data_IF_287476602096
#
_entry.id   IF_287476602096
#
_cell.length_a   1.000
_cell.length_b   1.000
_cell.length_c   1.000
_cell.angle_alpha   90.00
_cell.angle_beta   90.00
_cell.angle_gamma   90.00
#
_symmetry.space_group_name_H-M   'P 1'
#
loop_
_entity.id
_entity.type
_entity.pdbx_description
1 polymer ?
#
# COMPACT_ATOMS: atom_id res chain seq x y z
N UNK A 1 -37.87 46.12 47.74
CA UNK A 1 -38.60 45.69 48.64
C UNK A 1 -37.93 44.58 48.81
N UNK A 2 -37.13 43.89 49.67
CA UNK A 2 -37.18 43.12 50.78
C UNK A 2 -38.26 41.77 51.47
N UNK A 3 -37.43 41.01 51.56
CA UNK A 3 -36.49 40.88 52.56
C UNK A 3 -36.67 39.35 53.24
N UNK A 4 -35.90 38.17 53.31
CA UNK A 4 -35.73 37.46 54.90
C UNK A 4 -36.33 36.47 54.50
N UNK A 5 -36.12 35.32 54.83
CA UNK A 5 -35.63 34.08 55.54
C UNK A 5 -35.68 33.28 56.23
N UNK A 6 -35.08 32.24 56.43
CA UNK A 6 -35.25 31.06 57.24
C UNK A 6 -35.09 29.77 56.70
N UNK A 7 -33.93 29.48 57.44
CA UNK A 7 -33.45 28.12 57.98
C UNK A 7 -33.99 27.14 58.30
N UNK A 8 -34.51 25.86 58.00
CA UNK A 8 -33.76 24.75 58.95
C UNK A 8 -33.74 23.09 58.27
N UNK A 9 -32.93 22.61 58.87
CA UNK A 9 -32.57 21.37 58.85
C UNK A 9 -33.17 20.24 58.89
N UNK A 10 -33.49 19.20 58.25
CA UNK A 10 -33.71 17.84 58.54
C UNK A 10 -32.96 16.46 58.17
N UNK A 11 -32.13 15.91 58.48
CA UNK A 11 -31.70 14.71 57.96
C UNK A 11 -32.48 13.55 56.98
N UNK A 12 -32.39 13.08 56.24
CA UNK A 12 -32.74 12.22 55.65
C UNK A 12 -31.82 11.25 55.15
N UNK A 13 -31.39 10.13 55.58
CA UNK A 13 -30.23 9.27 54.85
C UNK A 13 -30.58 8.47 53.51
N UNK A 14 -29.19 7.99 52.94
CA UNK A 14 -28.98 6.77 51.90
C UNK A 14 -29.80 6.76 50.95
N UNK A 15 -29.17 6.26 49.44
CA UNK A 15 -28.69 5.32 49.20
C UNK A 15 -28.13 5.70 47.72
N UNK A 16 -26.61 5.40 47.82
CA UNK A 16 -25.66 4.80 46.84
C UNK A 16 -26.30 4.57 45.47
N UNK A 17 -25.77 5.37 44.47
CA UNK A 17 -25.66 4.79 43.18
C UNK A 17 -24.70 5.51 42.02
N UNK A 18 -23.82 5.32 42.65
CA UNK A 18 -22.23 4.85 42.13
C UNK A 18 -22.58 4.47 40.17
N UNK A 19 -22.58 4.83 39.32
CA UNK A 19 -22.49 4.55 38.08
C UNK A 19 -21.56 5.04 37.24
N UNK A 20 -20.23 5.03 37.95
CA UNK A 20 -18.69 5.20 37.48
C UNK A 20 -18.53 4.37 36.17
N UNK A 21 -19.01 4.72 35.37
CA UNK A 21 -18.59 4.24 33.98
C UNK A 21 -17.00 4.58 33.79
N UNK A 22 -16.97 3.41 34.48
CA UNK A 22 -14.67 3.03 33.98
C UNK A 22 -14.84 3.03 32.43
N UNK A 23 -14.58 4.32 31.81
CA UNK A 23 -14.04 4.04 30.49
C UNK A 23 -12.78 2.99 30.53
N UNK A 24 -12.66 1.75 30.19
CA UNK A 24 -11.91 1.10 29.74
C UNK A 24 -10.71 1.85 28.90
N UNK A 25 -9.61 1.89 29.41
CA UNK A 25 -8.76 2.50 28.77
C UNK A 25 -8.04 1.21 28.03
N UNK A 26 -8.12 1.22 26.33
CA UNK A 26 -8.26 0.50 25.60
C UNK A 26 -6.42 0.38 26.00
N UNK A 27 -6.03 -0.88 26.05
CA UNK A 27 -4.60 -1.70 26.61
C UNK A 27 -3.88 -1.57 25.28
N UNK A 28 -3.15 -0.66 25.48
CA UNK A 28 -2.46 -0.53 24.35
C UNK A 28 -1.55 -1.68 23.44
N UNK A 29 -2.14 -1.89 22.25
CA UNK A 29 -1.64 -3.45 21.30
C UNK A 29 -0.63 -2.94 21.58
N UNK A 30 0.27 -4.34 22.05
CA UNK A 30 1.40 -4.71 21.82
C UNK A 30 2.02 -4.43 20.58
N UNK A 31 3.24 -3.81 20.51
CA UNK A 31 4.35 -3.63 19.26
C UNK A 31 4.33 -5.30 18.36
N UNK A 32 4.30 -4.97 17.18
CA UNK A 32 4.07 -5.87 16.19
C UNK A 32 5.66 -6.84 16.24
N UNK A 33 6.40 -5.84 16.87
CA UNK A 33 7.87 -6.78 17.26
C UNK A 33 7.87 -7.43 18.37
N UNK A 34 7.14 -6.78 19.41
CA UNK A 34 6.97 -7.36 20.74
C UNK A 34 6.18 -8.55 20.69
N UNK A 35 5.22 -8.79 19.50
CA UNK A 35 4.47 -9.98 19.29
C UNK A 35 4.99 -11.19 18.44
N UNK A 36 6.23 -10.94 18.22
CA UNK A 36 7.05 -11.76 16.94
C UNK A 36 6.60 -11.64 15.54
N UNK A 37 5.74 -10.84 15.04
CA UNK A 37 4.88 -10.22 14.08
C UNK A 37 5.92 -10.00 12.83
N UNK A 38 6.45 -10.03 11.53
CA UNK A 38 6.82 -9.85 10.61
C UNK A 38 6.45 -9.28 8.65
N UNK A 39 6.35 -8.73 8.54
CA UNK A 39 5.94 -8.56 7.21
C UNK A 39 6.45 -9.94 6.30
N UNK A 40 5.86 -10.74 5.68
CA UNK A 40 6.57 -11.44 4.89
C UNK A 40 6.62 -10.62 3.22
N UNK A 41 7.79 -11.17 2.29
CA UNK A 41 8.06 -10.39 1.47
C UNK A 41 6.96 -10.98 0.08
N UNK A 42 6.27 -10.10 -1.03
CA UNK A 42 5.38 -10.04 -2.06
C UNK A 42 4.88 -11.60 -2.68
N UNK A 43 6.13 -12.26 -2.27
CA UNK A 43 6.45 -13.73 -3.23
C UNK A 43 5.79 -14.84 -2.09
N UNK A 44 5.84 -14.66 -1.02
CA UNK A 44 5.17 -15.09 -0.12
C UNK A 44 3.52 -15.75 -0.89
N UNK A 45 2.89 -17.16 -0.75
CA UNK A 45 1.91 -17.64 -0.72
C UNK A 45 1.12 -16.62 -0.58
N UNK A 46 0.19 -16.47 -1.47
CA UNK A 46 -0.93 -15.42 -1.29
C UNK A 46 -2.44 -16.31 -0.96
N UNK A 47 -3.02 -16.43 0.23
CA UNK A 47 -4.37 -16.65 0.39
C UNK A 47 -5.38 -16.06 -0.24
N UNK A 48 -5.46 -14.75 -1.08
CA UNK A 48 -6.18 -13.80 -1.71
C UNK A 48 -5.53 -12.55 -2.13
N UNK A 49 -6.03 -11.53 -3.09
CA UNK A 49 -5.57 -10.43 -3.36
C UNK A 49 -7.29 -9.90 -3.31
N UNK A 50 -6.91 -8.24 -2.50
CA UNK A 50 -7.83 -7.74 -2.35
C UNK A 50 -7.74 -6.27 -3.61
N UNK A 51 -8.60 -5.82 -4.23
CA UNK A 51 -8.54 -4.14 -5.20
C UNK A 51 -10.40 -4.08 -4.81
N UNK A 52 -10.14 -2.98 -5.02
CA UNK A 52 -10.83 -1.54 -5.19
C UNK A 52 -11.86 -1.13 -6.45
N UNK A 53 -12.49 -0.82 -6.62
CA UNK A 53 -13.38 -0.59 -7.42
C UNK A 53 -14.04 1.22 -8.23
N UNK A 54 -13.01 1.59 -9.17
CA UNK A 54 -13.17 3.19 -9.44
C UNK A 54 -14.56 3.50 -9.17
N UNK A 55 -14.18 4.70 -8.47
CA UNK A 55 -15.58 5.39 -8.31
C UNK A 55 -15.04 6.77 -9.66
N UNK A 56 -16.81 7.33 -10.01
CA UNK A 56 -17.38 8.28 -10.76
C UNK A 56 -17.02 9.56 -10.65
N UNK A 57 -16.68 9.75 -8.91
CA UNK A 57 -16.38 10.90 -8.11
C UNK A 57 -14.81 11.81 -8.34
N UNK A 58 -14.17 10.63 -8.59
CA UNK A 58 -12.52 10.51 -8.72
C UNK A 58 -12.15 10.92 -9.95
N UNK A 59 -12.66 9.67 -11.11
CA UNK A 59 -12.55 9.38 -12.24
C UNK A 59 -13.05 9.86 -13.38
N UNK A 60 -14.24 10.39 -12.95
CA UNK A 60 -15.11 11.05 -13.66
C UNK A 60 -15.51 11.02 -15.21
N UNK A 61 -15.16 11.62 -16.33
CA UNK A 61 -14.45 11.38 -17.42
C UNK A 61 -13.79 9.79 -17.87
N UNK A 62 -12.83 9.38 -17.02
CA UNK A 62 -11.88 8.46 -17.06
C UNK A 62 -12.13 7.31 -16.83
N UNK A 63 -13.81 7.02 -15.62
CA UNK A 63 -14.21 6.16 -14.86
C UNK A 63 -14.33 4.98 -16.17
N UNK A 64 -14.84 4.90 -17.25
CA UNK A 64 -15.04 3.71 -17.96
C UNK A 64 -13.75 2.89 -18.46
N UNK A 65 -12.92 3.92 -18.98
CA UNK A 65 -11.52 3.79 -19.13
C UNK A 65 -11.05 3.23 -17.78
N UNK A 66 -10.87 3.64 -16.72
CA UNK A 66 -10.07 2.84 -15.17
C UNK A 66 -10.50 1.38 -15.13
N UNK A 67 -12.24 1.83 -14.75
CA UNK A 67 -12.91 0.40 -14.88
C UNK A 67 -12.60 -1.30 -15.85
N UNK A 68 -12.81 -0.56 -17.04
CA UNK A 68 -12.10 -1.57 -18.01
C UNK A 68 -10.74 -2.37 -17.44
N UNK A 69 -9.80 -1.81 -17.10
CA UNK A 69 -7.96 -1.83 -16.80
C UNK A 69 -8.28 -2.76 -15.25
N UNK A 70 -9.18 -2.65 -14.16
CA UNK A 70 -9.31 -2.70 -12.83
C UNK A 70 -9.85 -4.10 -13.47
N UNK A 71 -11.07 -3.91 -14.31
CA UNK A 71 -11.80 -5.39 -13.97
C UNK A 71 -10.98 -6.44 -14.70
N UNK A 72 -10.04 -6.07 -15.91
CA UNK A 72 -9.00 -6.55 -16.58
C UNK A 72 -8.10 -7.32 -16.08
N UNK A 73 -7.28 -6.37 -14.87
CA UNK A 73 -6.05 -6.86 -13.55
C UNK A 73 -7.12 -8.04 -12.90
N UNK A 74 -8.25 -7.57 -12.18
CA UNK A 74 -8.64 -8.74 -11.34
C UNK A 74 -8.92 -9.87 -12.04
N UNK A 75 -9.46 -10.08 -13.36
CA UNK A 75 -9.63 -11.39 -14.02
C UNK A 75 -8.24 -12.27 -14.32
N UNK A 76 -7.07 -11.69 -14.55
CA UNK A 76 -5.84 -12.09 -14.53
C UNK A 76 -5.49 -12.60 -13.93
N UNK A 77 -5.44 -11.87 -11.91
CA UNK A 77 -5.27 -12.16 -11.04
C UNK A 77 -6.04 -13.65 -10.69
N UNK A 78 -7.51 -13.35 -10.74
CA UNK A 78 -8.52 -14.47 -11.09
C UNK A 78 -7.76 -15.76 -11.33
N UNK A 79 -7.33 -15.77 -12.37
CA UNK A 79 -6.60 -17.07 -13.03
C UNK A 79 -5.79 -17.64 -11.87
N UNK A 80 -5.10 -17.18 -11.05
CA UNK A 80 -4.06 -17.98 -10.27
C UNK A 80 -4.61 -17.70 -8.95
N UNK A 81 -5.08 -16.64 -7.93
CA UNK A 81 -5.51 -16.69 -6.74
C UNK A 81 -6.86 -16.02 -6.68
N UNK A 82 -7.28 -16.21 -4.92
CA UNK A 82 -9.24 -15.63 -5.35
C UNK A 82 -8.56 -14.35 -5.10
N UNK A 83 -9.64 -13.47 -6.00
CA UNK A 83 -9.85 -12.11 -6.02
C UNK A 83 -10.88 -11.14 -5.18
N UNK A 84 -10.98 -10.82 -3.96
CA UNK A 84 -11.95 -9.90 -3.17
C UNK A 84 -11.97 -8.10 -3.59
N UNK A 85 -13.06 -8.14 -4.43
CA UNK A 85 -13.15 -6.83 -4.79
C UNK A 85 -13.78 -5.69 -4.20
N UNK A 86 -13.36 -4.71 -3.38
CA UNK A 86 -14.68 -3.63 -2.72
C UNK A 86 -15.39 -3.17 -3.38
N UNK A 87 -16.84 -2.32 -3.46
CA UNK A 87 -17.30 -1.86 -4.21
C UNK A 87 -17.81 -1.33 -3.35
N UNK A 88 -18.88 0.19 -3.46
CA UNK A 88 -19.90 0.52 -3.23
C UNK A 88 -21.47 -0.08 -3.43
N UNK A 89 -22.24 0.15 -2.61
CA UNK A 89 -23.75 -1.00 -2.75
C UNK A 89 -23.95 -0.63 -3.80
N UNK A 90 -24.03 0.28 -4.55
CA UNK A 90 -25.11 1.10 -5.93
C UNK A 90 -23.84 0.29 -6.82
N UNK A 91 -22.41 -0.13 -7.25
CA UNK A 91 -21.40 -0.81 -8.02
C UNK A 91 -21.34 -2.02 -8.02
N UNK A 92 -22.11 -3.03 -6.85
CA UNK A 92 -21.87 -4.00 -6.79
C UNK A 92 -21.62 -4.87 -7.79
N UNK A 93 -23.35 -4.29 -8.15
CA UNK A 93 -23.59 -5.40 -9.89
C UNK A 93 -22.83 -5.07 -10.95
N UNK A 94 -22.42 -3.47 -10.95
CA UNK A 94 -21.47 -3.70 -12.42
C UNK A 94 -19.97 -3.90 -12.46
N UNK A 95 -19.73 -3.73 -11.19
CA UNK A 95 -18.40 -4.27 -10.98
C UNK A 95 -18.47 -5.85 -10.69
N UNK A 96 -19.31 -6.99 -10.44
CA UNK A 96 -19.66 -7.70 -10.55
C UNK A 96 -19.75 -8.46 -12.48
N UNK A 97 -20.84 -7.06 -12.71
CA UNK A 97 -20.62 -7.89 -14.54
C UNK A 97 -19.28 -7.66 -15.28
N UNK A 98 -18.65 -6.98 -15.02
CA UNK A 98 -17.36 -6.89 -15.61
C UNK A 98 -16.03 -7.18 -14.75
N UNK A 99 -16.04 -7.86 -13.73
CA UNK A 99 -14.95 -8.87 -13.20
C UNK A 99 -15.28 -10.38 -13.76
N UNK A 100 -16.66 -10.66 -13.83
CA UNK A 100 -17.26 -12.04 -14.21
C UNK A 100 -17.29 -12.53 -12.73
N UNK A 101 -17.73 -13.83 -12.92
CA UNK A 101 -17.63 -15.02 -11.90
C UNK A 101 -16.33 -15.43 -10.65
N UNK A 102 -16.00 -15.47 -11.19
CA UNK A 102 -14.18 -15.58 -10.73
C UNK A 102 -13.79 -14.48 -9.63
N UNK A 103 -14.68 -13.47 -9.56
CA UNK A 103 -14.01 -12.14 -8.77
C UNK A 103 -15.36 -12.21 -7.44
N UNK A 104 -14.82 -12.10 -6.37
CA UNK A 104 -16.05 -12.22 -5.44
C UNK A 104 -15.91 -10.48 -5.11
N UNK A 105 -17.41 -9.93 -5.65
CA UNK A 105 -17.65 -8.64 -5.14
C UNK A 105 -18.13 -8.21 -4.43
N UNK A 106 -17.59 -7.45 -2.91
CA UNK A 106 -18.53 -7.23 -1.63
C UNK A 106 -18.72 -5.82 -1.32
N UNK A 107 -20.13 -5.12 -0.43
CA UNK A 107 -20.18 -4.05 -0.25
C UNK A 107 -19.32 -3.06 0.48
N UNK A 108 -18.73 -3.01 0.24
CA UNK A 108 -17.50 -2.12 1.09
C UNK A 108 -16.94 -0.80 0.14
N UNK A 109 -17.94 0.14 0.95
CA UNK A 109 -17.72 1.44 0.34
C UNK A 109 -15.92 1.98 0.28
N UNK A 110 -16.07 2.47 -1.13
CA UNK A 110 -14.65 3.02 -1.37
C UNK A 110 -14.32 4.54 -2.16
N UNK A 111 -13.99 4.98 -1.76
CA UNK A 111 -13.59 6.89 -2.28
C UNK A 111 -12.88 6.28 -3.95
N UNK A 112 -11.86 5.50 -3.39
CA UNK A 112 -10.95 5.23 -4.77
C UNK A 112 -10.48 3.48 -5.10
N UNK A 113 -9.42 3.34 -5.56
CA UNK A 113 -8.83 2.07 -6.46
C UNK A 113 -7.64 1.95 -5.74
N UNK A 114 -7.22 2.68 -4.59
CA UNK A 114 -5.99 2.53 -4.27
C UNK A 114 -5.18 1.56 -3.30
N UNK A 115 -6.03 0.24 -3.50
CA UNK A 115 -6.43 -0.96 -1.83
C UNK A 115 -5.01 -1.28 -1.52
N UNK A 116 -3.58 -0.78 -2.13
CA UNK A 116 -2.14 -1.20 -1.47
C UNK A 116 -2.57 -0.02 -0.30
N UNK A 117 -2.68 1.09 -0.70
CA UNK A 117 -2.47 2.25 0.26
C UNK A 117 -3.11 2.42 1.54
N UNK A 118 -4.81 1.91 0.89
CA UNK A 118 -5.58 2.04 1.49
C UNK A 118 -6.40 0.76 2.58
N UNK A 119 -5.36 -0.21 2.20
CA UNK A 119 -5.85 -1.50 2.92
C UNK A 119 -4.82 -2.23 3.65
N UNK A 120 -5.24 -3.27 4.45
CA UNK A 120 -4.02 -3.12 5.78
C UNK A 120 -2.66 -3.74 5.41
N UNK A 121 -1.45 -3.71 6.21
CA UNK A 121 -0.44 -4.38 5.40
C UNK A 121 -0.09 -5.65 5.92
N UNK A 122 -0.45 -6.31 5.54
CA UNK A 122 -0.25 -7.89 6.68
C UNK A 122 0.78 -8.29 7.21
N UNK A 123 0.82 -9.07 8.28
CA UNK A 123 2.22 -9.43 8.69
C UNK A 123 1.67 -10.94 9.63
N UNK A 124 2.99 -11.84 9.29
CA UNK A 124 2.62 -12.91 10.19
C UNK A 124 3.54 -13.60 11.28
N UNK A 125 3.43 -13.98 12.26
CA UNK A 125 3.84 -14.39 13.29
C UNK A 125 3.33 -15.63 14.03
N UNK A 126 4.04 -16.30 15.09
CA UNK A 126 3.66 -17.22 15.43
C UNK A 126 1.68 -17.83 16.08
N UNK A 127 1.17 -16.70 16.07
CA UNK A 127 -0.13 -16.46 16.06
C UNK A 127 -0.64 -16.56 15.43
N UNK A 128 -0.25 -16.30 14.25
CA UNK A 128 -0.99 -16.24 12.61
C UNK A 128 -1.07 -15.27 11.92
N UNK A 129 -2.00 -14.55 11.47
CA UNK A 129 -1.97 -13.33 10.59
C UNK A 129 -2.37 -12.21 11.52
N UNK A 130 -1.91 -11.06 11.51
CA UNK A 130 -2.46 -10.12 11.66
C UNK A 130 -2.36 -8.34 10.59
N UNK A 131 -3.09 -7.60 10.71
CA UNK A 131 -3.05 -6.80 9.25
C UNK A 131 -2.88 -5.18 10.59
N UNK A 132 -1.90 -4.87 9.89
CA UNK A 132 -1.47 -3.06 10.40
C UNK A 132 -2.16 -2.58 9.50
N UNK A 133 -2.89 -1.34 10.26
CA UNK A 133 -3.47 -0.56 9.74
C UNK A 133 -2.45 0.96 9.98
N UNK A 134 -2.01 1.75 8.55
CA UNK A 134 -1.28 3.10 8.96
C UNK A 134 -1.84 3.92 9.07
N UNK A 135 -3.52 4.17 8.98
CA UNK A 135 -4.20 5.24 9.28
C UNK A 135 -4.12 6.50 8.21
N UNK A 136 -4.54 5.63 6.71
CA UNK A 136 -4.32 6.43 5.39
C UNK A 136 -5.26 8.31 5.64
N UNK A 137 -4.33 8.51 5.50
CA UNK A 137 -5.15 10.63 5.29
C UNK A 137 -5.53 10.96 3.94
N UNK A 138 -5.46 9.65 3.14
CA UNK A 138 -5.32 10.79 1.80
C UNK A 138 -4.05 11.13 0.63
N UNK A 139 -3.25 10.95 1.48
CA UNK A 139 -1.56 10.84 1.25
C UNK A 139 -1.51 12.42 1.71
N UNK A 140 -1.58 12.67 2.80
CA UNK A 140 -1.63 14.20 3.44
C UNK A 140 -2.72 15.02 3.17
N UNK A 141 -4.25 14.76 3.14
CA UNK A 141 -5.60 15.33 2.89
C UNK A 141 -5.50 16.05 1.57
N UNK A 142 -4.69 15.33 0.53
CA UNK A 142 -4.55 15.96 -1.17
C UNK A 142 -6.30 15.20 -1.86
N UNK A 143 -6.49 14.09 -1.27
CA UNK A 143 -7.49 13.97 -1.60
C UNK A 143 -8.80 12.94 -0.67
N UNK A 144 -10.17 13.53 -1.65
CA UNK A 144 -11.01 12.95 -0.29
C UNK A 144 -10.65 11.54 0.19
N UNK A 145 -10.88 11.42 0.83
CA UNK A 145 -10.66 9.91 1.88
C UNK A 145 -11.61 9.62 3.39
N UNK A 146 -12.88 9.72 3.40
CA UNK A 146 -13.62 9.89 4.58
C UNK A 146 -14.02 7.90 4.60
N UNK A 147 -13.63 7.42 3.42
CA UNK A 147 -14.18 5.96 3.13
C UNK A 147 -12.67 5.06 3.27
N UNK A 148 -12.12 5.41 2.72
CA UNK A 148 -10.60 4.87 2.21
C UNK A 148 -9.79 4.79 3.39
N UNK A 149 -9.95 5.80 4.45
CA UNK A 149 -9.47 5.41 6.00
C UNK A 149 -10.18 4.70 6.79
N UNK A 150 -11.00 3.71 6.49
CA UNK A 150 -11.75 2.89 7.28
C UNK A 150 -11.63 1.45 6.36
N UNK A 151 -10.48 1.61 5.38
CA UNK A 151 -10.52 0.31 4.55
C UNK A 151 -10.05 -0.87 5.11
N UNK A 152 -8.82 -0.26 5.57
CA UNK A 152 -7.92 -1.44 6.29
C UNK A 152 -8.76 -2.20 7.77
N UNK A 153 -9.34 -1.59 8.26
CA UNK A 153 -10.32 -1.82 9.63
C UNK A 153 -11.64 -2.77 9.06
N UNK A 154 -12.54 -2.28 7.83
CA UNK A 154 -13.27 -3.06 7.36
C UNK A 154 -12.88 -4.74 6.79
N UNK A 155 -11.37 -4.56 5.86
CA UNK A 155 -11.07 -5.91 5.51
C UNK A 155 -10.84 -6.58 6.75
N UNK A 156 -9.90 -5.86 7.91
CA UNK A 156 -9.78 -7.03 8.60
C UNK A 156 -10.75 -7.40 9.43
N UNK A 157 -11.94 -6.48 9.72
CA UNK A 157 -13.18 -7.34 10.05
C UNK A 157 -13.75 -8.59 9.66
N UNK A 158 -13.77 -7.88 8.09
CA UNK A 158 -14.43 -8.91 7.28
C UNK A 158 -13.72 -10.45 7.45
N UNK A 159 -12.30 -10.68 7.54
CA UNK A 159 -11.70 -11.67 7.45
C UNK A 159 -11.30 -11.88 8.61
N UNK A 160 -11.66 -11.54 10.02
CA UNK A 160 -11.61 -11.85 11.33
C UNK A 160 -10.06 -12.33 11.35
N UNK A 161 -9.38 -11.07 11.10
CA UNK A 161 -7.69 -10.73 10.98
C UNK A 161 -7.48 -9.80 12.32
N UNK A 162 -6.80 -9.86 13.32
CA UNK A 162 -6.52 -9.03 14.26
C UNK A 162 -5.87 -7.80 13.61
N UNK A 163 -6.37 -6.79 13.92
CA UNK A 163 -5.85 -4.78 13.66
C UNK A 163 -5.35 -4.67 14.62
N UNK A 164 -3.61 -4.12 14.13
CA UNK A 164 -2.75 -3.50 15.06
C UNK A 164 -2.46 -2.07 13.79
N UNK A 165 -3.10 -1.00 15.14
CA UNK A 165 -2.81 0.19 14.89
C UNK A 165 -1.54 0.94 15.22
N UNK A 166 -0.86 1.08 13.55
CA UNK A 166 0.41 2.27 13.88
C UNK A 166 0.07 3.84 14.07
N UNK A 167 1.43 3.46 15.22
CA UNK A 167 1.61 5.13 15.39
C UNK A 167 1.96 5.82 15.04
N UNK A 168 1.92 5.50 13.52
CA UNK A 168 2.71 6.87 12.59
C UNK A 168 1.57 6.43 11.12
N UNK A 169 1.14 7.48 10.07
CA UNK A 169 0.85 7.46 9.09
C UNK A 169 1.92 6.74 7.68
N UNK A 170 1.26 6.20 7.20
CA UNK A 170 2.15 5.72 6.29
C UNK A 170 1.14 4.74 4.75
N UNK A 171 1.40 4.16 3.61
CA UNK A 171 0.45 3.56 2.65
C UNK A 171 1.02 2.55 2.56
N UNK A 172 0.70 1.52 1.92
CA UNK A 172 1.49 0.43 1.51
C UNK A 172 2.81 0.54 0.66
N UNK A 173 2.33 1.51 -0.48
CA UNK A 173 3.14 1.70 -1.73
C UNK A 173 4.58 2.37 -0.77
N UNK A 174 4.24 3.44 0.23
CA UNK A 174 5.61 3.76 0.45
C UNK A 174 6.59 2.53 1.45
N UNK A 175 6.35 1.49 1.33
CA UNK A 175 7.01 0.30 2.10
C UNK A 175 7.36 -0.85 1.13
N UNK A 176 8.69 -1.03 0.90
CA UNK A 176 8.98 -2.43 0.49
C UNK A 176 9.78 -3.57 1.33
N UNK A 177 9.24 -4.53 1.51
CA UNK A 177 10.28 -5.72 2.13
C UNK A 177 10.73 -6.77 1.17
N UNK A 178 11.77 -7.24 1.64
CA UNK A 178 12.48 -8.65 1.91
C UNK A 178 12.08 -9.79 2.30
N UNK A 179 11.22 -9.49 3.24
CA UNK A 179 10.81 -10.86 4.05
C UNK A 179 11.48 -11.35 5.25
N UNK A 180 13.34 -10.61 4.35
CA UNK A 180 14.30 -11.07 5.89
C UNK A 180 14.45 -10.32 7.00
N UNK A 181 13.99 -9.14 6.75
CA UNK A 181 14.10 -7.85 8.02
C UNK A 181 14.78 -6.63 7.16
N UNK A 182 14.88 -6.79 5.69
CA UNK A 182 15.35 -5.71 5.52
C UNK A 182 13.82 -4.51 4.95
N UNK A 183 14.15 -3.74 5.03
CA UNK A 183 12.56 -2.94 4.87
C UNK A 183 13.38 -1.18 3.94
N UNK A 184 12.24 -0.93 2.62
CA UNK A 184 13.36 0.36 2.26
C UNK A 184 11.98 0.96 2.05
N UNK A 185 12.00 2.23 1.75
CA UNK A 185 11.12 3.13 1.93
C UNK A 185 11.88 4.77 1.58
N UNK A 186 11.00 5.56 0.94
CA UNK A 186 11.05 7.40 0.77
C UNK A 186 10.98 8.19 1.68
N UNK A 187 12.05 8.73 1.94
CA UNK A 187 12.36 9.68 3.36
C UNK A 187 11.00 11.00 2.34
N UNK A 188 11.01 11.14 1.40
CA UNK A 188 10.00 12.27 0.89
C UNK A 188 8.43 11.85 1.03
N UNK A 189 7.62 10.66 1.43
CA UNK A 189 6.67 10.21 1.83
C UNK A 189 6.36 9.70 3.20
N UNK A 190 7.34 9.59 3.94
CA UNK A 190 7.30 9.06 5.60
C UNK A 190 7.61 10.02 6.22
N UNK A 191 8.75 10.83 6.11
CA UNK A 191 9.45 11.85 6.90
C UNK A 191 8.71 13.04 6.47
N UNK A 192 7.52 13.15 6.35
CA UNK A 192 6.82 14.21 5.99
C UNK A 192 5.69 14.77 6.56
N UNK A 193 5.60 16.04 7.08
CA UNK A 193 4.93 16.57 8.17
C UNK A 193 3.14 16.38 7.87
N UNK A 194 3.18 16.30 6.37
CA UNK A 194 1.22 15.79 5.75
C UNK A 194 0.87 14.56 6.30
N UNK A 195 2.10 13.78 6.54
CA UNK A 195 1.62 12.37 7.10
C UNK A 195 1.94 12.22 8.64
N UNK A 196 3.06 12.87 9.24
CA UNK A 196 3.68 12.50 10.32
C UNK A 196 4.49 13.66 11.15
N UNK A 197 3.33 14.65 11.07
CA UNK A 197 4.03 15.99 11.63
C UNK A 197 4.87 16.30 12.78
N UNK A 198 6.01 16.79 12.53
CA UNK A 198 6.95 16.52 13.92
C UNK A 198 7.86 15.48 14.52
N UNK A 199 7.47 14.88 13.53
CA UNK A 199 8.50 13.19 13.54
C UNK A 199 10.02 13.29 13.09
N UNK A 200 11.06 12.88 13.65
CA UNK A 200 12.03 12.70 13.40
C UNK A 200 12.39 11.37 12.08
N UNK A 201 12.92 11.05 11.48
CA UNK A 201 12.85 9.94 10.27
C UNK A 201 13.25 9.02 11.82
N UNK A 202 14.20 8.80 12.77
CA UNK A 202 14.73 8.04 13.33
C UNK A 202 12.98 7.62 14.34
N UNK A 203 12.16 8.46 14.52
CA UNK A 203 11.07 7.96 15.03
C UNK A 203 10.50 7.24 14.51
N UNK A 204 10.05 7.68 12.59
CA UNK A 204 9.47 6.51 12.51
C UNK A 204 10.23 5.67 11.88
N UNK A 205 11.33 5.49 11.63
CA UNK A 205 11.66 4.04 11.46
C UNK A 205 11.73 2.86 12.51
N UNK A 206 11.92 3.36 13.45
CA UNK A 206 11.29 2.55 14.65
C UNK A 206 10.14 2.19 14.69
N UNK A 207 9.10 3.39 14.52
CA UNK A 207 7.44 2.37 14.00
C UNK A 207 7.75 1.79 13.04
N UNK A 208 8.20 1.90 12.40
CA UNK A 208 8.17 0.96 10.75
C UNK A 208 8.77 -0.24 11.59
N UNK A 209 9.80 -0.74 11.86
CA UNK A 209 10.29 -1.38 12.25
C UNK A 209 9.78 -2.70 13.70
N UNK A 210 9.14 -1.73 14.54
CA UNK A 210 7.78 -2.41 15.19
C UNK A 210 6.56 -2.73 14.62
N UNK A 211 6.48 -2.07 13.49
CA UNK A 211 5.04 -2.82 13.16
C UNK A 211 5.24 -3.94 12.18
N UNK A 212 6.37 -3.71 11.45
CA UNK A 212 6.65 -4.65 10.57
C UNK A 212 7.40 -6.25 10.61
N UNK A 213 8.19 -5.86 12.20
CA UNK A 213 8.74 -6.90 12.35
C UNK A 213 10.44 -6.39 11.50
N UNK A 214 11.01 -5.57 11.13
CA UNK A 214 11.98 -5.17 10.01
C UNK A 214 13.34 -4.98 11.45
N UNK A 215 14.46 -5.55 10.79
CA UNK A 215 15.62 -4.87 11.74
C UNK A 215 16.56 -3.72 11.02
N UNK A 216 16.25 -3.31 9.95
CA UNK A 216 17.15 -2.96 8.73
C UNK A 216 15.99 -2.09 8.27
N UNK A 217 16.62 -0.54 7.77
CA UNK A 217 15.20 -0.07 6.84
C UNK A 217 16.67 1.16 5.89
N UNK A 218 16.34 0.82 4.63
CA UNK A 218 17.64 1.15 3.77
C UNK A 218 16.64 2.74 3.16
N UNK A 219 16.71 3.92 3.45
CA UNK A 219 16.24 4.89 3.17
C UNK A 219 16.90 5.46 1.60
N UNK A 220 15.93 5.93 0.90
CA UNK A 220 15.99 6.60 -0.34
C UNK A 220 15.13 8.11 0.00
N UNK A 221 15.67 9.15 -1.13
CA UNK A 221 15.32 10.59 -0.45
C UNK A 221 13.71 10.79 -0.82
N UNK A 222 13.91 10.12 -2.58
CA UNK A 222 12.38 10.32 -3.08
C UNK A 222 12.12 12.06 -3.75
N UNK A 223 11.19 11.94 -3.90
CA UNK A 223 10.69 13.34 -4.13
C UNK A 223 9.55 13.94 -4.09
N UNK A 224 9.74 14.99 -2.36
CA UNK A 224 8.33 15.88 -2.07
C UNK A 224 7.69 16.89 -3.21
N UNK A 225 6.28 16.53 -2.89
CA UNK A 225 5.53 17.43 -3.20
C UNK A 225 5.01 17.58 -5.10
N UNK A 226 5.93 16.43 -5.78
CA UNK A 226 5.50 16.57 -7.67
C UNK A 226 4.54 15.51 -7.84
N UNK A 227 4.43 14.75 -6.96
CA UNK A 227 3.10 13.53 -7.13
C UNK A 227 2.27 13.74 -5.89
N UNK A 228 1.39 12.99 -6.03
CA UNK A 228 0.07 12.68 -4.84
C UNK A 228 0.94 12.07 -3.36
N UNK A 229 1.16 10.81 -3.80
CA UNK A 229 2.25 9.98 -2.93
C UNK A 229 3.31 10.70 -2.44
N UNK A 230 4.27 11.81 -3.14
CA UNK A 230 5.50 12.12 -2.61
C UNK A 230 6.21 11.30 -2.82
N UNK A 231 6.49 10.46 -3.80
CA UNK A 231 7.31 9.45 -4.06
C UNK A 231 7.07 8.15 -3.81
N UNK A 232 6.35 7.25 -3.88
CA UNK A 232 6.21 5.99 -3.23
C UNK A 232 7.35 5.18 -3.69
N UNK A 233 7.74 4.49 -2.84
CA UNK A 233 8.99 3.33 -3.20
C UNK A 233 8.73 2.57 -4.21
N UNK A 234 7.36 2.25 -4.40
CA UNK A 234 6.96 0.55 -5.37
C UNK A 234 6.79 1.57 -6.61
N UNK A 235 7.08 2.68 -6.85
CA UNK A 235 7.11 3.33 -8.13
C UNK A 235 8.55 3.46 -8.52
N UNK A 236 9.39 3.30 -7.79
CA UNK A 236 11.07 3.72 -8.03
C UNK A 236 11.64 2.10 -7.76
N UNK A 237 11.56 1.15 -6.63
CA UNK A 237 12.02 0.02 -6.41
C UNK A 237 11.35 -1.08 -5.61
N UNK A 238 11.80 -1.95 -5.83
CA UNK A 238 11.33 -3.43 -4.91
C UNK A 238 11.94 -4.51 -4.83
N UNK A 239 11.87 -5.47 -3.87
CA UNK A 239 12.58 -6.61 -3.77
C UNK A 239 12.20 -7.87 -4.59
N UNK A 240 13.37 -8.16 -5.34
CA UNK A 240 12.64 -9.50 -6.02
C UNK A 240 12.70 -10.99 -5.24
N UNK A 241 13.85 -10.98 -4.27
CA UNK A 241 13.87 -11.58 -3.15
C UNK A 241 15.08 -11.38 -2.35
N UNK A 242 15.25 -11.68 -1.04
CA UNK A 242 16.30 -11.45 0.11
C UNK A 242 17.07 -11.32 -0.88
N UNK A 243 17.99 -9.47 -0.79
CA UNK A 243 19.31 -9.79 -0.89
C UNK A 243 19.23 -9.29 -2.57
N UNK A 244 18.13 -8.98 -3.57
CA UNK A 244 18.09 -8.42 -4.54
C UNK A 244 16.97 -7.39 -4.70
N UNK A 245 17.28 -6.14 -4.99
CA UNK A 245 16.47 -5.09 -5.45
C UNK A 245 16.47 -4.95 -6.61
N UNK A 246 15.41 -4.28 -7.49
CA UNK A 246 15.11 -4.34 -9.09
C UNK A 246 14.63 -2.14 -8.84
N UNK A 247 15.25 -1.90 -9.46
CA UNK A 247 14.67 -0.23 -9.83
C UNK A 247 14.67 -0.12 -10.95
N UNK A 248 13.71 0.96 -11.07
CA UNK A 248 13.32 1.19 -11.95
C UNK A 248 14.41 2.31 -12.92
N UNK A 249 14.42 2.45 -14.01
CA UNK A 249 15.63 2.93 -14.52
C UNK A 249 14.83 3.80 -15.63
N UNK A 250 15.13 5.19 -15.89
CA UNK A 250 14.85 6.37 -16.70
C UNK A 250 15.30 5.70 -18.14
N UNK A 251 14.91 6.22 -18.93
CA UNK A 251 15.29 6.01 -20.49
C UNK A 251 16.43 7.02 -20.77
N UNK A 252 17.23 6.04 -21.80
CA UNK A 252 18.75 6.90 -22.20
C UNK A 252 18.44 8.26 -22.63
N UNK A 253 17.08 8.60 -23.00
CA UNK A 253 16.45 9.96 -23.75
C UNK A 253 15.59 10.51 -22.18
N UNK A 254 15.66 10.28 -21.42
CA UNK A 254 14.83 10.75 -20.30
C UNK A 254 15.39 11.83 -20.29
N UNK A 255 14.70 13.53 -19.37
CA UNK A 255 15.22 14.87 -19.23
C UNK A 255 16.01 14.67 -17.71
N UNK A 256 16.75 15.52 -17.75
CA UNK A 256 17.64 15.59 -16.49
C UNK A 256 16.52 16.80 -15.59
N UNK A 257 15.63 15.66 -14.76
CA UNK A 257 14.74 16.74 -14.15
C UNK A 257 14.85 16.37 -12.36
N UNK A 258 13.46 16.21 -11.87
CA UNK A 258 13.50 15.83 -10.57
C UNK A 258 13.74 14.02 -10.44
N UNK A 259 13.44 13.50 -11.20
CA UNK A 259 12.80 11.91 -11.28
C UNK A 259 14.28 11.36 -11.58
N UNK A 260 15.06 12.02 -12.49
CA UNK A 260 16.28 11.36 -12.74
C UNK A 260 17.15 11.57 -11.68
N UNK A 261 17.38 12.50 -11.07
CA UNK A 261 17.85 12.92 -9.95
C UNK A 261 17.42 11.73 -8.66
N UNK A 262 16.13 11.85 -8.55
CA UNK A 262 15.87 10.47 -7.76
C UNK A 262 16.06 9.19 -7.52
N UNK A 263 16.06 9.00 -9.33
CA UNK A 263 16.90 7.25 -9.44
C UNK A 263 18.11 7.44 -9.17
N UNK A 264 19.47 8.40 -9.63
CA UNK A 264 20.59 8.93 -9.47
C UNK A 264 20.86 8.38 -8.01
N UNK A 265 20.60 8.94 -7.27
CA UNK A 265 20.27 8.97 -5.78
C UNK A 265 20.13 7.42 -5.39
N UNK A 266 19.17 7.49 -5.17
CA UNK A 266 18.32 5.90 -5.00
C UNK A 266 19.35 4.82 -5.68
N UNK A 267 20.05 4.81 -6.88
CA UNK A 267 21.23 3.85 -7.20
C UNK A 267 21.95 4.15 -6.63
N UNK A 268 22.58 5.02 -5.95
CA UNK A 268 23.85 4.71 -5.21
C UNK A 268 23.86 4.57 -4.00
N UNK A 269 22.51 4.70 -3.37
CA UNK A 269 22.60 4.30 -2.15
C UNK A 269 22.28 2.63 -1.81
N UNK A 270 20.90 2.06 -2.89
CA UNK A 270 20.86 0.93 -3.38
C UNK A 270 21.86 -0.12 -3.51
N UNK A 271 23.23 0.48 -4.40
CA UNK A 271 24.54 -0.21 -4.94
C UNK A 271 25.58 -0.18 -3.68
N UNK A 272 25.31 0.64 -2.49
CA UNK A 272 26.21 0.43 -1.18
C UNK A 272 25.11 -0.28 0.03
N UNK A 273 24.40 -0.57 -0.57
CA UNK A 273 23.00 -1.01 0.94
C UNK A 273 23.93 -2.29 1.27
N UNK A 274 23.30 -2.82 2.39
CA UNK A 274 23.42 -3.95 3.15
C UNK A 274 22.03 -4.31 3.75
N UNK A 275 21.63 -5.33 3.81
CA UNK A 275 20.51 -5.89 4.08
C UNK A 275 20.77 -6.11 5.52
N UNK A 276 19.65 -7.03 5.77
CA UNK A 276 19.42 -7.25 7.51
C UNK A 276 20.28 -8.28 7.58
N UNK A 277 20.97 -9.19 7.08
CA UNK A 277 21.75 -10.42 7.09
C UNK A 277 23.21 -9.82 6.80
N UNK A 278 23.45 -8.31 6.99
CA UNK A 278 24.73 -8.15 6.19
C UNK A 278 25.69 -8.02 5.09
N UNK A 279 24.78 -8.50 4.04
CA UNK A 279 25.10 -8.38 2.68
C UNK A 279 24.79 -7.38 1.84
N UNK A 280 25.64 -7.27 1.07
CA UNK A 280 25.50 -6.05 0.07
C UNK A 280 23.84 -6.45 -1.11
N UNK A 281 23.35 -5.76 -1.12
CA UNK A 281 22.51 -5.84 -2.35
C UNK A 281 22.70 -6.19 -3.69
N UNK A 282 22.35 -7.11 -4.57
CA UNK A 282 22.24 -7.26 -5.93
C UNK A 282 21.59 -6.19 -6.34
N UNK A 283 21.91 -5.17 -7.65
CA UNK A 283 20.81 -4.72 -8.17
C UNK A 283 20.51 -4.41 -9.53
N UNK A 284 19.61 -4.53 -9.76
CA UNK A 284 18.98 -5.26 -11.19
C UNK A 284 17.68 -3.97 -11.77
N UNK A 285 18.74 -3.84 -12.59
CA UNK A 285 17.95 -2.35 -13.35
C UNK A 285 16.75 -2.97 -14.32
N UNK A 286 15.60 -2.15 -14.16
CA UNK A 286 14.36 -1.80 -15.27
C UNK A 286 14.00 -1.22 -15.79
N UNK A 287 14.51 -1.18 -17.30
CA UNK A 287 14.45 0.29 -17.93
C UNK A 287 12.86 0.43 -17.66
N UNK A 288 12.66 1.99 -18.02
CA UNK A 288 10.94 2.47 -18.19
C UNK A 288 11.41 2.61 -19.80
N UNK A 289 9.94 2.29 -20.44
CA UNK A 289 9.31 2.49 -21.32
C UNK A 289 9.91 4.01 -22.52
N UNK A 290 10.06 3.93 -23.12
CA UNK A 290 10.63 4.93 -24.31
C UNK A 290 9.14 5.27 -25.14
N UNK A 291 8.80 4.74 -26.08
CA UNK A 291 7.85 5.12 -27.10
C UNK A 291 6.28 4.58 -26.30
N UNK A 292 5.83 5.71 -25.84
CA UNK A 292 4.76 5.27 -25.10
C UNK A 292 3.03 6.44 -25.68
N UNK A 293 3.82 7.06 -26.97
CA UNK A 293 2.63 8.33 -27.28
C UNK A 293 2.18 9.21 -25.69
N UNK A 294 1.09 10.03 -26.52
CA UNK A 294 1.29 11.30 -25.66
C UNK A 294 0.68 10.42 -24.42
N UNK A 295 0.74 10.92 -23.59
CA UNK A 295 0.20 10.61 -21.76
C UNK A 295 0.06 12.02 -21.10
N UNK A 296 -0.70 11.59 -19.47
CA UNK A 296 -1.14 12.87 -19.19
C UNK A 296 0.50 13.32 -18.54
N UNK A 297 0.65 14.29 -17.75
CA UNK A 297 1.79 14.57 -17.13
C UNK A 297 2.04 13.85 -15.71
N UNK A 298 1.10 13.24 -14.97
CA UNK A 298 0.90 12.55 -13.96
C UNK A 298 0.67 10.87 -14.59
N UNK A 299 1.34 10.40 -15.33
CA UNK A 299 1.16 9.19 -16.07
C UNK A 299 2.46 8.54 -15.56
N UNK A 300 2.01 7.31 -14.81
CA UNK A 300 3.27 6.38 -13.91
C UNK A 300 3.85 5.52 -15.15
N UNK A 301 4.63 5.45 -15.93
CA UNK A 301 5.27 4.92 -17.04
C UNK A 301 6.67 3.81 -15.85
N UNK A 302 6.34 3.30 -15.34
CA UNK A 302 7.13 2.22 -14.16
C UNK A 302 7.39 0.83 -14.67
N UNK A 303 7.96 -0.31 -15.33
CA UNK A 303 7.24 -1.64 -14.84
C UNK A 303 7.71 -2.04 -13.58
N UNK A 304 8.56 -1.55 -12.63
CA UNK A 304 8.64 -1.87 -10.81
C UNK A 304 7.20 -1.97 -10.11
N UNK A 305 6.26 -1.15 -10.76
CA UNK A 305 4.71 -1.48 -9.93
C UNK A 305 4.15 -2.68 -10.95
N UNK A 306 4.87 -3.66 -10.64
CA UNK A 306 4.11 -4.89 -10.80
C UNK A 306 3.64 -5.35 -9.98
N UNK A 307 3.12 -6.93 -9.87
CA UNK A 307 2.76 -7.41 -8.52
C UNK A 307 2.45 -9.41 -9.16
N UNK A 308 3.46 -9.26 -7.91
CA UNK A 308 3.90 -10.91 -7.81
C UNK A 308 2.28 -11.47 -6.64
N UNK A 309 2.00 -12.80 -7.95
CA UNK A 309 0.75 -13.75 -7.24
C UNK A 309 1.32 -14.92 -7.24
N UNK A 310 0.42 -15.89 -6.55
CA UNK A 310 0.45 -17.58 -6.86
C UNK A 310 0.83 -17.33 -8.35
N UNK A 311 1.87 -18.18 -8.39
CA UNK A 311 2.46 -18.74 -9.72
C UNK A 311 2.43 -18.21 -11.00
N UNK A 312 2.39 -16.62 -10.75
CA UNK A 312 2.50 -15.27 -11.80
C UNK A 312 2.92 -13.83 -11.25
N UNK A 313 3.31 -13.41 -12.45
CA UNK A 313 3.97 -11.76 -12.02
C UNK A 313 2.64 -10.94 -13.13
N UNK A 314 2.10 -9.93 -12.22
CA UNK A 314 1.49 -9.40 -13.42
C UNK A 314 2.01 -7.37 -13.17
N UNK A 315 2.41 -7.82 -14.49
CA UNK A 315 3.07 -6.16 -14.81
C UNK A 315 2.56 -5.48 -16.14
N UNK A 316 2.76 -4.08 -15.82
CA UNK A 316 2.49 -3.34 -17.03
C UNK A 316 2.62 -3.13 -18.52
N UNK A 317 2.30 -3.16 -18.99
CA UNK A 317 2.36 -2.87 -20.73
C UNK A 317 2.14 -1.40 -21.25
N UNK A 318 3.34 -1.06 -21.81
CA UNK A 318 2.83 0.56 -22.33
C UNK A 318 3.02 0.37 -23.57
N UNK A 319 2.71 -0.40 -24.29
CA UNK A 319 2.66 -0.47 -25.31
C UNK A 319 4.10 0.11 -26.97
N UNK A 320 4.97 0.02 -25.78
CA UNK A 320 6.15 -0.23 -26.26
C UNK A 320 6.91 -1.17 -25.88
N UNK A 321 6.39 -1.92 -27.79
CA UNK A 321 7.12 -3.48 -27.93
C UNK A 321 8.37 -4.01 -27.47
N UNK A 322 8.90 -2.96 -27.85
CA UNK A 322 10.45 -3.62 -27.68
C UNK A 322 10.93 -3.44 -25.94
N UNK A 323 10.52 -2.23 -25.31
CA UNK A 323 10.61 -2.38 -23.59
C UNK A 323 9.63 -3.29 -23.05
N UNK A 324 8.37 -3.36 -23.40
CA UNK A 324 7.58 -4.45 -23.19
C UNK A 324 8.31 -5.53 -23.16
N UNK A 325 8.53 -5.92 -24.04
CA UNK A 325 9.53 -7.49 -24.09
C UNK A 325 10.59 -7.56 -23.44
N UNK A 326 11.28 -6.75 -23.29
CA UNK A 326 12.23 -6.71 -22.44
C UNK A 326 12.72 -6.08 -20.73
N UNK A 327 11.25 -5.80 -20.51
CA UNK A 327 10.70 -6.09 -18.88
C UNK A 327 10.44 -7.17 -18.77
N UNK A 328 9.72 -7.65 -19.44
CA UNK A 328 9.51 -8.93 -19.53
C UNK A 328 10.35 -10.65 -19.37
N UNK A 329 11.29 -10.23 -20.24
CA UNK A 329 12.36 -11.12 -20.16
C UNK A 329 13.42 -10.96 -19.02
N UNK A 330 13.19 -9.95 -18.30
CA UNK A 330 14.54 -9.60 -17.14
C UNK A 330 13.14 -10.26 -15.84
N UNK A 331 12.08 -9.70 -15.89
CA UNK A 331 10.77 -10.54 -15.19
C UNK A 331 11.01 -11.78 -14.63
N UNK A 332 11.12 -12.61 -16.06
CA UNK A 332 11.07 -13.76 -16.13
C UNK A 332 12.55 -14.67 -15.46
N UNK A 333 13.64 -13.90 -15.56
CA UNK A 333 15.12 -14.14 -14.79
C UNK A 333 14.98 -14.01 -13.22
N UNK A 334 14.54 -13.31 -13.10
CA UNK A 334 13.52 -12.71 -11.75
C UNK A 334 13.27 -13.81 -11.11
N UNK A 335 11.87 -14.38 -11.32
CA UNK A 335 10.98 -15.01 -11.64
C UNK A 335 10.81 -16.71 -11.59
N UNK A 336 11.97 -17.50 -12.00
CA UNK A 336 11.86 -18.33 -13.25
C UNK A 336 10.82 -19.29 -13.05
N UNK A 337 10.03 -19.24 -12.22
CA UNK A 337 8.93 -20.16 -11.14
C UNK A 337 7.76 -19.14 -11.53
N UNK A 338 7.41 -18.31 -11.98
CA UNK A 338 6.05 -17.53 -12.21
C UNK A 338 5.90 -16.91 -14.08
N UNK A 339 4.60 -17.36 -14.64
CA UNK A 339 4.23 -16.60 -15.64
C UNK A 339 4.22 -15.00 -15.29
N UNK A 340 4.69 -14.72 -16.56
CA UNK A 340 4.65 -13.15 -16.73
C UNK A 340 3.17 -13.03 -17.56
N UNK A 341 2.38 -11.80 -16.79
CA UNK A 341 1.38 -11.39 -17.28
C UNK A 341 1.30 -10.23 -17.21
N UNK A 342 1.46 -9.86 -18.70
CA UNK A 342 1.67 -8.22 -19.22
C UNK A 342 -0.32 -8.41 -19.33
N UNK A 343 -0.47 -6.65 -18.67
CA UNK A 343 -1.66 -5.93 -18.90
C UNK A 343 -1.65 -4.71 -19.24
N UNK A 344 -2.43 -4.05 -20.09
CA UNK A 344 -2.06 -2.49 -20.21
C UNK A 344 -2.96 -2.35 -19.07
N UNK A 345 -2.21 -0.89 -18.89
CA UNK A 345 -2.99 0.57 -17.91
C UNK A 345 -3.04 1.64 -18.33
N UNK A 346 -3.73 1.75 -19.38
CA UNK A 346 -3.80 2.96 -20.01
C UNK A 346 -4.25 3.83 -19.23
N UNK A 347 -5.51 3.91 -18.59
CA UNK A 347 -6.15 4.43 -18.34
C UNK A 347 -5.83 4.61 -16.51
N UNK A 348 -5.64 3.31 -16.19
CA UNK A 348 -4.91 3.33 -14.77
C UNK A 348 -3.71 4.10 -14.00
N UNK A 349 -2.70 4.06 -15.15
CA UNK A 349 -1.64 4.69 -15.06
C UNK A 349 -1.57 6.65 -14.81
N UNK A 350 -2.51 7.09 -15.90
CA UNK A 350 -2.81 8.31 -15.99
C UNK A 350 -3.01 8.92 -14.68
N UNK A 351 -3.70 8.38 -13.76
CA UNK A 351 -4.18 8.15 -12.39
C UNK A 351 -2.72 8.39 -11.69
N UNK A 352 -1.49 8.23 -12.16
CA UNK A 352 -0.23 8.14 -10.86
C UNK A 352 0.31 7.19 -10.35
N UNK A 353 -0.77 5.52 -10.86
CA UNK A 353 -0.01 4.50 -10.30
C UNK A 353 -0.55 3.31 -10.76
N UNK A 354 -0.65 2.39 -10.41
CA UNK A 354 -0.07 1.01 -11.51
C UNK A 354 -0.87 -0.18 -10.90
N UNK A 355 -0.45 -1.60 -11.38
CA UNK A 355 -0.87 -2.76 -10.85
C UNK A 355 -0.71 -2.96 -9.25
N UNK A 356 0.14 -2.95 -8.94
CA UNK A 356 1.21 -2.93 -7.39
C UNK A 356 -0.11 -1.81 -6.43
N UNK A 357 -0.29 -0.83 -6.98
CA UNK A 357 -0.93 0.31 -6.07
C UNK A 357 -2.36 -0.38 -6.50
N UNK A 358 -2.86 -0.60 -7.16
CA UNK A 358 -4.28 -1.10 -7.04
C UNK A 358 -4.48 -2.15 -6.44
N UNK A 359 -3.58 -2.89 -5.97
CA UNK A 359 -3.72 -4.63 -5.40
C UNK A 359 -2.96 -4.57 -3.86
N UNK A 360 -3.52 -5.38 -3.23
CA UNK A 360 -3.25 -5.68 -1.66
C UNK A 360 -3.09 -7.27 -1.62
N UNK A 361 -1.86 -8.14 -1.21
CA UNK A 361 -2.42 -9.57 -0.82
C UNK A 361 -2.00 -9.49 0.49
N UNK A 362 -3.14 -10.43 0.49
CA UNK A 362 -3.38 -11.77 2.12
C UNK A 362 -2.40 -12.51 2.51
N UNK A 363 -1.07 -12.76 3.55
CA UNK A 363 -0.50 -14.35 2.88
C UNK A 363 -1.33 -15.12 3.24
N UNK A 364 -1.07 -16.40 2.67
CA UNK A 364 -1.06 -17.91 3.69
C UNK A 364 -0.40 -17.68 5.00
N UNK A 365 -1.75 -17.85 5.64
CA UNK A 365 -1.07 -18.30 7.00
C UNK A 365 0.45 -19.42 7.04
N UNK A 366 1.31 -19.43 7.90
CA UNK A 366 1.91 -20.62 7.63
C UNK A 366 1.73 -22.10 8.43
#
# INVERSE_FOLDING_TARGET
LAAVGGALSACGTSSTGNGATTAEAAKADPSAKAAGWRMPDEAHPHELTFMSWPTEVIWEADTAGVRRDIAGIARAIADYEPVVLLAGSKDVKAAQRACGSQVEVVPIPVDDLWTRDTGPTFVLGPKGIAGVDFNFNGWGDKQEHSRDRDVAREILTMERVTRIKAPIVAEGGSIEVDGAGTLMATESSLVNDNRNPGRTRDEIERALKEALGATTVIWVKGVKGKDITDYHIDALARFSEPGVAVISTPSENAPHDVWTAAYDQARKVLTRAVDARGKRLELVELPEPVDIGRRGKDFLATYVNYYVINDAVVMPRFGDKKADKNAAAIARELYPRREIVQMPVDTLGEGGGGIHCSTQQMPKRA
#
